data_IF_313306106009
#
_entry.id   IF_313306106009
#
_cell.length_a   1.000
_cell.length_b   1.000
_cell.length_c   1.000
_cell.angle_alpha   90.00
_cell.angle_beta   90.00
_cell.angle_gamma   90.00
#
_symmetry.space_group_name_H-M   'P 1'
#
loop_
_entity.id
_entity.type
_entity.pdbx_description
1 polymer ?
#
# COMPACT_ATOMS: atom_id res chain seq x y z
N UNK A 1 -14.54 -20.64 -27.93
CA UNK A 1 -13.37 -19.86 -28.44
C UNK A 1 -13.64 -18.65 -27.52
N UNK A 2 -14.77 -18.22 -27.28
CA UNK A 2 -14.55 -16.80 -26.62
C UNK A 2 -14.03 -16.05 -25.24
N UNK A 3 -14.31 -17.20 -24.56
CA UNK A 3 -13.93 -17.44 -23.06
C UNK A 3 -12.27 -17.55 -22.78
N UNK A 4 -11.59 -17.96 -23.21
CA UNK A 4 -10.14 -17.91 -23.02
C UNK A 4 -9.62 -16.83 -23.77
N UNK A 5 -9.90 -15.99 -24.09
CA UNK A 5 -9.10 -15.01 -24.89
C UNK A 5 -9.63 -13.32 -23.94
N UNK A 6 -10.50 -13.55 -22.85
CA UNK A 6 -11.19 -12.78 -22.29
C UNK A 6 -10.02 -12.67 -20.45
N UNK A 7 -9.73 -13.86 -20.26
CA UNK A 7 -9.09 -14.40 -19.37
C UNK A 7 -7.59 -13.72 -19.47
N UNK A 8 -6.79 -13.58 -20.80
CA UNK A 8 -5.80 -13.20 -20.96
C UNK A 8 -5.66 -12.04 -21.03
N UNK A 9 -6.47 -11.32 -21.16
CA UNK A 9 -6.24 -10.03 -20.84
C UNK A 9 -6.95 -9.34 -19.92
N UNK A 10 -7.63 -9.48 -19.30
CA UNK A 10 -7.91 -9.46 -17.55
C UNK A 10 -6.14 -9.26 -16.53
N UNK A 11 -5.67 -10.50 -16.71
CA UNK A 11 -4.59 -10.66 -16.45
C UNK A 11 -3.12 -9.60 -16.15
N UNK A 12 -3.13 -9.17 -17.89
CA UNK A 12 -2.30 -8.18 -18.33
C UNK A 12 -2.86 -6.60 -17.76
N UNK A 13 -3.96 -6.18 -17.62
CA UNK A 13 -4.63 -5.39 -16.87
C UNK A 13 -4.37 -5.67 -15.59
N UNK A 14 -4.57 -6.71 -14.95
CA UNK A 14 -4.45 -6.48 -13.26
C UNK A 14 -2.93 -6.51 -12.63
N UNK A 15 -1.73 -6.90 -13.62
CA UNK A 15 -0.22 -6.80 -13.58
C UNK A 15 -0.05 -4.85 -13.53
N UNK A 16 -0.95 -4.29 -14.16
CA UNK A 16 -0.32 -3.15 -14.72
C UNK A 16 -1.24 -2.00 -13.51
N UNK A 17 -1.82 -2.55 -12.88
CA UNK A 17 -2.99 -1.90 -11.65
C UNK A 17 -2.60 -2.01 -10.35
N UNK A 18 -1.81 -3.30 -10.38
CA UNK A 18 -0.74 -3.84 -9.46
C UNK A 18 0.63 -2.28 -9.61
N UNK A 19 1.22 -2.12 -10.68
CA UNK A 19 2.31 -1.53 -10.63
C UNK A 19 1.99 -0.26 -10.14
N UNK A 20 1.07 0.71 -10.58
CA UNK A 20 0.11 1.81 -10.66
C UNK A 20 -0.12 2.28 -8.99
N UNK A 21 -0.93 1.32 -8.40
CA UNK A 21 -1.33 1.64 -6.96
C UNK A 21 -0.77 0.82 -6.07
N UNK A 22 -0.10 -0.44 -6.75
CA UNK A 22 0.82 -1.24 -5.45
C UNK A 22 2.25 -1.62 -5.35
N UNK A 23 2.62 -0.31 -5.90
CA UNK A 23 4.38 0.15 -5.76
C UNK A 23 4.26 0.32 -4.20
N UNK A 24 3.80 -0.38 -2.80
CA UNK A 24 4.58 0.09 -1.61
C UNK A 24 5.22 -1.23 -1.82
N UNK A 25 6.57 -1.31 -1.35
CA UNK A 25 7.60 -2.20 -0.54
C UNK A 25 6.67 -0.87 0.54
N UNK A 26 5.85 -1.28 1.65
CA UNK A 26 5.34 -0.84 2.31
C UNK A 26 6.62 -0.67 3.99
N UNK A 27 7.24 0.74 3.73
CA UNK A 27 8.02 0.59 4.81
C UNK A 27 7.17 0.53 5.81
N UNK A 28 7.37 -0.33 6.06
CA UNK A 28 6.59 -0.75 7.53
C UNK A 28 7.02 0.08 8.63
N UNK A 29 5.97 1.43 8.56
CA UNK A 29 6.38 2.06 9.04
C UNK A 29 5.71 2.23 10.73
N UNK A 30 7.43 2.63 11.43
CA UNK A 30 7.29 2.75 12.52
C UNK A 30 6.59 2.62 13.76
N UNK A 31 4.93 3.89 12.55
CA UNK A 31 4.13 3.87 13.55
C UNK A 31 3.11 3.18 13.82
N UNK A 32 2.98 1.88 12.95
CA UNK A 32 1.96 0.92 13.11
C UNK A 32 2.36 -0.18 14.23
N UNK A 33 3.52 0.12 15.05
CA UNK A 33 4.21 -0.50 15.81
C UNK A 33 3.63 -0.36 17.01
N UNK A 34 3.21 1.35 17.27
CA UNK A 34 3.00 1.84 18.46
C UNK A 34 1.49 1.61 18.85
N UNK A 35 0.60 1.34 17.60
CA UNK A 35 -0.79 1.10 18.56
C UNK A 35 -1.15 -0.36 18.46
N UNK A 36 -0.24 -1.07 18.54
CA UNK A 36 0.10 -2.89 18.92
C UNK A 36 0.06 -2.35 20.37
N UNK A 37 0.77 -1.49 21.26
CA UNK A 37 0.63 -1.24 22.97
C UNK A 37 -0.54 -1.23 23.12
N UNK A 38 -1.26 -2.22 23.45
CA UNK A 38 -2.20 -2.56 24.94
C UNK A 38 -1.43 -2.09 26.08
N UNK A 39 -2.27 -1.00 26.86
CA UNK A 39 -2.08 0.03 28.36
C UNK A 39 -1.43 -1.41 28.90
N UNK A 40 -2.01 -2.55 29.10
CA UNK A 40 -2.03 -3.65 29.76
C UNK A 40 -0.37 -4.61 29.81
N UNK A 41 0.54 -4.37 28.65
CA UNK A 41 1.74 -5.68 28.83
C UNK A 41 2.64 -5.50 29.39
N UNK A 42 3.08 -6.53 30.17
CA UNK A 42 4.42 -6.69 31.22
C UNK A 42 5.48 -5.67 30.42
N UNK A 43 6.48 -5.42 30.76
CA UNK A 43 7.96 -4.74 30.06
C UNK A 43 8.95 -6.37 29.80
N UNK A 44 8.50 -7.35 30.26
CA UNK A 44 9.09 -8.80 29.61
C UNK A 44 8.23 -9.32 28.31
N UNK A 45 7.15 -9.29 28.72
CA UNK A 45 6.59 -9.48 27.43
C UNK A 45 6.42 -8.36 26.12
N UNK A 46 6.75 -7.34 26.20
CA UNK A 46 7.39 -5.87 25.70
C UNK A 46 8.13 -6.22 24.56
N UNK A 47 9.28 -6.86 25.37
CA UNK A 47 10.24 -7.01 25.14
C UNK A 47 10.68 -7.84 24.64
N UNK A 48 9.91 -9.11 24.49
CA UNK A 48 9.69 -10.55 23.84
C UNK A 48 8.76 -10.54 22.71
N UNK A 49 7.77 -9.38 22.58
CA UNK A 49 7.07 -9.02 21.10
C UNK A 49 8.11 -8.48 20.09
N UNK A 50 8.92 -7.25 20.87
CA UNK A 50 9.64 -6.21 19.88
C UNK A 50 10.62 -7.25 19.10
N UNK A 51 11.23 -8.63 19.91
CA UNK A 51 12.48 -9.34 19.82
C UNK A 51 11.94 -10.06 19.01
N UNK A 52 10.75 -10.66 18.97
CA UNK A 52 9.71 -11.10 17.70
C UNK A 52 9.43 -10.78 16.67
N UNK A 53 8.90 -9.82 16.61
CA UNK A 53 8.88 -8.43 15.55
C UNK A 53 10.32 -8.84 14.10
N UNK A 54 11.45 -8.11 15.19
CA UNK A 54 12.68 -8.29 14.60
C UNK A 54 13.42 -9.39 13.93
N UNK A 55 13.01 -10.68 14.94
CA UNK A 55 13.45 -11.76 13.80
C UNK A 55 12.71 -12.28 13.09
N UNK A 56 10.58 -11.91 13.22
CA UNK A 56 10.13 -12.23 12.09
C UNK A 56 10.65 -11.48 10.24
N UNK A 57 11.23 -9.90 10.81
CA UNK A 57 11.67 -9.12 9.92
C UNK A 57 13.48 -10.09 8.97
N UNK A 58 13.87 -10.48 10.00
CA UNK A 58 15.32 -10.50 10.07
C UNK A 58 15.55 -12.10 9.33
N UNK A 59 15.02 -13.05 9.61
CA UNK A 59 14.77 -14.50 9.43
C UNK A 59 13.06 -14.50 9.31
N UNK A 60 12.35 -14.47 8.47
CA UNK A 60 10.88 -14.84 8.94
C UNK A 60 11.18 -15.98 9.01
N UNK A 61 11.02 -17.36 8.74
CA UNK A 61 11.52 -18.98 9.31
C UNK A 61 11.55 -19.04 10.84
N UNK A 62 12.60 -18.64 11.05
CA UNK A 62 12.85 -18.60 12.47
C UNK A 62 12.16 -17.92 13.45
N UNK A 63 11.73 -16.81 12.62
CA UNK A 63 10.58 -15.70 13.73
C UNK A 63 9.11 -16.32 13.70
N UNK A 64 8.55 -16.94 12.34
CA UNK A 64 7.43 -17.44 12.68
C UNK A 64 7.29 -19.31 13.56
N UNK A 65 8.18 -19.76 13.75
CA UNK A 65 8.46 -20.44 14.65
C UNK A 65 8.41 -20.16 15.40
N UNK A 66 9.49 -19.61 16.10
CA UNK A 66 9.45 -18.76 17.27
C UNK A 66 8.47 -18.43 17.64
N UNK A 67 7.04 -17.56 16.89
CA UNK A 67 6.13 -16.45 17.81
C UNK A 67 5.02 -18.21 17.35
N UNK A 68 5.07 -19.44 16.79
CA UNK A 68 4.26 -20.09 17.13
C UNK A 68 4.07 -20.83 18.17
N UNK A 69 5.82 -21.22 18.84
CA UNK A 69 6.11 -21.81 20.51
C UNK A 69 5.60 -20.72 21.11
N UNK A 70 5.46 -19.18 21.04
CA UNK A 70 5.46 -18.59 22.06
C UNK A 70 3.76 -18.50 22.62
N UNK A 71 3.37 -18.21 21.46
CA UNK A 71 1.36 -18.31 21.46
C UNK A 71 1.33 -19.27 21.79
N UNK A 72 1.65 -20.38 21.71
CA UNK A 72 1.50 -21.97 22.50
C UNK A 72 1.31 -21.72 23.52
N UNK A 73 2.68 -21.36 24.34
CA UNK A 73 3.03 -20.83 25.85
C UNK A 73 2.05 -19.99 25.74
N UNK A 74 0.92 -19.07 25.61
CA UNK A 74 -0.01 -18.37 26.28
C UNK A 74 0.69 -17.11 25.98
N UNK A 75 1.57 -16.51 24.84
CA UNK A 75 2.00 -15.02 24.63
C UNK A 75 0.82 -14.57 24.23
N UNK A 76 -0.70 -15.01 24.51
CA UNK A 76 -1.66 -13.84 23.82
C UNK A 76 -1.64 -12.90 22.65
N UNK A 77 -2.03 -11.87 23.02
CA UNK A 77 -2.52 -11.10 21.11
C UNK A 77 -1.25 -10.85 20.45
N UNK A 78 0.00 -10.25 21.40
CA UNK A 78 1.32 -10.20 20.83
C UNK A 78 1.40 -11.35 20.14
N UNK A 79 1.76 -12.63 20.36
CA UNK A 79 2.59 -13.59 19.89
C UNK A 79 1.31 -14.22 18.71
N UNK A 80 0.22 -13.99 18.57
CA UNK A 80 -0.63 -13.92 17.16
C UNK A 80 -0.75 -13.11 16.55
N UNK A 81 -0.42 -11.59 17.03
CA UNK A 81 0.00 -10.88 15.94
C UNK A 81 1.63 -10.90 14.99
N UNK A 82 2.70 -11.43 16.09
CA UNK A 82 3.99 -11.60 15.51
C UNK A 82 3.77 -12.65 14.81
N UNK A 83 3.13 -14.36 14.85
CA UNK A 83 2.69 -15.62 13.79
C UNK A 83 2.13 -14.40 12.23
N UNK A 84 1.73 -13.54 12.36
CA UNK A 84 0.72 -13.09 11.09
C UNK A 84 2.00 -12.14 10.51
N UNK A 85 2.86 -11.30 11.28
CA UNK A 85 3.53 -10.66 10.70
C UNK A 85 5.20 -11.24 9.89
N UNK A 86 5.05 -12.61 10.84
CA UNK A 86 6.18 -13.65 9.96
C UNK A 86 5.66 -13.99 9.23
N UNK A 87 3.86 -14.38 8.78
CA UNK A 87 4.04 -14.80 7.68
C UNK A 87 3.47 -13.86 6.28
N UNK A 88 3.51 -12.52 7.02
CA UNK A 88 3.65 -11.14 5.58
C UNK A 88 5.30 -11.59 5.35
N UNK A 89 5.92 -11.67 6.29
CA UNK A 89 7.95 -11.83 5.60
C UNK A 89 8.01 -12.97 4.67
N UNK A 90 7.16 -13.99 4.87
CA UNK A 90 7.39 -15.11 3.98
C UNK A 90 6.23 -14.98 2.99
N UNK A 91 5.80 -13.43 2.82
CA UNK A 91 5.16 -13.46 1.24
C UNK A 91 3.61 -14.28 1.32
N UNK A 92 3.81 -15.04 2.34
CA UNK A 92 1.97 -15.87 2.80
C UNK A 92 1.05 -14.83 3.05
N UNK A 93 -0.07 -13.85 2.33
CA UNK A 93 -0.35 -12.79 2.46
C UNK A 93 -1.67 -13.18 3.18
N UNK A 94 -2.43 -14.41 2.35
CA UNK A 94 -4.10 -15.06 2.81
C UNK A 94 -4.16 -15.90 3.81
N UNK A 95 -2.78 -16.29 4.31
CA UNK A 95 -2.89 -16.81 5.59
C UNK A 95 -2.57 -15.46 6.59
N UNK A 96 -1.81 -15.09 6.80
CA UNK A 96 -1.58 -13.86 7.79
C UNK A 96 -3.08 -12.86 7.92
N UNK A 97 -3.41 -12.24 6.75
CA UNK A 97 -4.70 -11.56 6.38
C UNK A 97 -5.56 -12.45 7.69
N UNK A 98 -5.84 -13.53 6.88
CA UNK A 98 -6.93 -14.57 7.94
C UNK A 98 -6.64 -14.55 9.23
N UNK A 99 -4.84 -14.78 9.53
CA UNK A 99 -4.95 -14.60 11.16
C UNK A 99 -5.36 -13.32 11.81
N UNK A 100 -5.11 -12.20 11.10
CA UNK A 100 -5.25 -10.76 11.90
C UNK A 100 -6.53 -10.24 11.78
N UNK A 101 -7.41 -10.84 11.12
CA UNK A 101 -9.03 -10.50 10.40
C UNK A 101 -9.77 -11.51 12.06
N UNK A 102 -9.11 -12.92 12.19
CA UNK A 102 -9.51 -13.51 13.11
C UNK A 102 -9.01 -12.66 14.81
N UNK A 103 -7.85 -12.31 14.63
CA UNK A 103 -7.25 -11.61 15.60
C UNK A 103 -8.08 -10.21 16.03
N UNK A 104 -8.55 -9.56 15.01
CA UNK A 104 -9.27 -8.63 15.31
C UNK A 104 -10.59 -9.05 15.86
N UNK A 105 -11.12 -10.26 15.50
CA UNK A 105 -12.49 -10.64 15.45
C UNK A 105 -12.23 -10.75 17.59
N UNK A 106 -11.41 -11.16 18.13
CA UNK A 106 -11.71 -11.77 19.02
C UNK A 106 -10.74 -11.20 20.60
N UNK A 107 -10.37 -9.99 19.70
CA UNK A 107 -9.28 -9.30 20.76
C UNK A 107 -10.22 -8.35 21.67
N UNK A 108 -9.28 -8.10 22.39
CA UNK A 108 -10.30 -7.26 23.95
C UNK A 108 -9.30 -5.95 24.04
N UNK A 109 -8.55 -5.55 23.24
CA UNK A 109 -7.71 -4.06 22.98
C UNK A 109 -8.24 -3.48 22.62
N UNK A 110 -7.71 -1.67 22.75
CA UNK A 110 -8.83 -0.65 22.40
C UNK A 110 -8.87 -0.69 21.19
N UNK A 111 -10.21 0.06 20.92
CA UNK A 111 -10.65 0.24 19.01
C UNK A 111 -9.32 0.33 18.07
N UNK A 112 -9.35 1.26 18.57
CA UNK A 112 -7.42 1.99 17.63
C UNK A 112 -6.81 0.72 17.34
N UNK A 113 -6.15 -0.38 18.43
CA UNK A 113 -5.71 -1.47 17.93
C UNK A 113 -6.09 -2.51 16.96
N UNK A 114 -7.19 -2.42 17.16
CA UNK A 114 -8.42 -3.78 16.43
C UNK A 114 -8.54 -3.35 14.86
N UNK A 115 -8.47 -1.60 14.99
CA UNK A 115 -8.22 -0.96 13.43
C UNK A 115 -7.20 -1.01 13.06
N UNK A 116 -5.93 -1.23 13.48
CA UNK A 116 -4.64 -1.45 13.01
C UNK A 116 -4.41 -2.78 13.08
N UNK A 117 -5.18 -4.06 13.27
CA UNK A 117 -5.28 -4.92 13.22
C UNK A 117 -5.90 -5.34 12.00
N UNK A 118 -6.51 -4.79 11.59
CA UNK A 118 -7.54 -4.71 10.72
C UNK A 118 -7.23 -4.11 9.38
N UNK A 119 -6.65 -3.30 9.22
CA UNK A 119 -5.89 -2.18 8.40
C UNK A 119 -4.56 -3.08 7.86
N UNK A 120 -3.92 -3.83 8.70
CA UNK A 120 -3.36 -4.75 8.26
C UNK A 120 -3.29 -6.03 7.71
N UNK A 121 -4.65 -6.30 7.91
CA UNK A 121 -5.56 -7.73 7.47
C UNK A 121 -5.62 -7.06 6.00
N UNK A 122 -6.43 -6.14 5.90
CA UNK A 122 -6.87 -5.59 4.29
C UNK A 122 -5.72 -4.90 3.74
N UNK A 123 -4.74 -5.25 4.26
CA UNK A 123 -3.40 -4.90 3.17
C UNK A 123 -2.95 -5.93 2.81
N UNK A 124 -2.45 -6.88 4.16
CA UNK A 124 -2.31 -8.10 3.53
C UNK A 124 -3.35 -9.46 2.23
N UNK A 125 -4.51 -8.59 2.31
CA UNK A 125 -5.88 -8.96 1.19
C UNK A 125 -5.17 -8.35 0.41
N UNK A 126 -4.89 -7.16 0.00
CA UNK A 126 -4.77 -6.44 -1.25
C UNK A 126 -2.82 -6.91 -1.49
N UNK A 127 -2.53 -7.54 -0.96
CA UNK A 127 -0.91 -8.48 -1.63
C UNK A 127 -1.43 -9.67 -2.08
N UNK A 128 -2.35 -10.74 -1.49
CA UNK A 128 -2.48 -11.10 -2.11
C UNK A 128 -3.78 -11.63 -3.14
N UNK A 129 -3.99 -10.38 -3.96
CA UNK A 129 -4.93 -9.67 -5.07
C UNK A 129 -6.47 -10.31 -4.32
N UNK A 130 -7.07 -9.97 -3.03
CA UNK A 130 -8.32 -9.97 -2.72
C UNK A 130 -8.76 -8.97 -2.21
N UNK A 131 -9.43 -7.85 -3.18
CA UNK A 131 -9.96 -6.97 -3.04
C UNK A 131 -11.34 -6.81 -2.26
N UNK A 132 -11.83 -7.60 -2.09
CA UNK A 132 -13.30 -7.58 -1.82
C UNK A 132 -12.76 -8.07 -0.12
N UNK A 133 -12.09 -8.49 0.16
CA UNK A 133 -11.69 -8.79 1.52
C UNK A 133 -10.94 -7.68 1.89
N UNK A 134 -9.64 -6.88 1.03
CA UNK A 134 -9.48 -5.93 1.64
C UNK A 134 -9.87 -4.45 1.90
N UNK A 135 -10.99 -4.47 1.10
CA UNK A 135 -11.89 -3.53 1.43
C UNK A 135 -12.86 -3.46 2.55
N UNK A 136 -13.42 -4.79 3.03
CA UNK A 136 -14.24 -5.44 3.97
C UNK A 136 -13.44 -4.81 5.37
N UNK A 137 -12.32 -5.73 5.17
CA UNK A 137 -11.12 -4.93 6.55
C UNK A 137 -10.96 -3.68 7.25
N UNK A 138 -11.00 -2.46 6.11
CA UNK A 138 -10.20 -1.32 5.96
C UNK A 138 -11.67 -0.14 6.28
N UNK A 139 -13.39 -1.04 5.39
CA UNK A 139 -13.83 -0.26 6.00
C UNK A 139 -14.38 -0.79 7.65
N UNK A 140 -13.91 -1.94 7.82
CA UNK A 140 -14.41 -2.18 9.78
C UNK A 140 -13.16 -1.34 10.28
N UNK A 141 -12.09 -0.62 9.78
CA UNK A 141 -11.09 -0.09 10.54
C UNK A 141 -11.66 1.14 10.60
N UNK A 142 -12.07 2.15 9.66
CA UNK A 142 -12.76 2.95 9.35
C UNK A 142 -13.87 3.06 10.53
N UNK A 143 -15.02 2.11 10.20
CA UNK A 143 -16.08 2.43 11.02
C UNK A 143 -15.47 2.46 12.80
N UNK A 144 -14.55 1.80 12.65
CA UNK A 144 -14.19 2.17 14.79
C UNK A 144 -13.45 3.54 14.52
N UNK A 145 -12.61 3.92 13.91
CA UNK A 145 -11.67 5.08 13.92
C UNK A 145 -11.23 6.17 12.31
N UNK A 146 -12.40 7.11 12.84
CA UNK A 146 -12.47 7.78 11.73
C UNK A 146 -11.20 9.04 11.47
N UNK A 147 -10.78 9.09 12.59
CA UNK A 147 -9.30 10.08 12.70
C UNK A 147 -8.24 10.10 12.13
N UNK A 148 -8.00 9.03 11.72
CA UNK A 148 -6.57 8.73 11.38
C UNK A 148 -6.30 8.42 9.63
N UNK A 149 -5.69 9.65 9.41
CA UNK A 149 -5.53 9.59 7.85
C UNK A 149 -5.29 8.35 7.13
N UNK A 150 -4.31 7.52 7.71
CA UNK A 150 -3.79 6.35 7.23
C UNK A 150 -5.29 5.45 6.42
N UNK A 151 -6.16 5.17 8.11
CA UNK A 151 -6.99 4.47 7.25
C UNK A 151 -7.56 4.44 6.05
N UNK A 152 -7.99 5.96 5.84
CA UNK A 152 -8.88 6.48 4.39
C UNK A 152 -7.63 6.46 3.56
N UNK A 153 -6.62 6.87 3.58
CA UNK A 153 -5.69 6.49 2.62
C UNK A 153 -5.54 4.79 2.11
N UNK A 154 -5.70 3.69 3.35
CA UNK A 154 -5.44 2.46 2.96
C UNK A 154 -6.49 2.31 1.79
N UNK A 155 -7.90 2.80 2.76
CA UNK A 155 -8.81 2.17 1.53
C UNK A 155 -9.38 2.55 0.45
N UNK A 156 -8.54 4.27 0.18
CA UNK A 156 -8.83 4.27 -0.98
C UNK A 156 -7.93 3.78 -1.96
N UNK A 157 -6.51 3.07 -1.47
CA UNK A 157 -5.81 2.34 -2.51
C UNK A 157 -6.72 0.99 -3.10
N UNK A 158 -7.44 0.62 -1.99
CA UNK A 158 -8.29 -1.01 -2.55
C UNK A 158 -9.50 -0.35 -3.22
N UNK A 159 -9.60 0.59 -3.40
CA UNK A 159 -10.49 1.22 -4.41
C UNK A 159 -10.13 1.47 -5.36
N UNK A 160 -8.84 2.33 -5.38
CA UNK A 160 -8.27 2.66 -6.71
C UNK A 160 -7.47 1.44 -7.78
N UNK A 161 -7.35 0.29 -6.74
CA UNK A 161 -6.75 -1.28 -7.40
C UNK A 161 -8.53 -1.40 -7.89
N UNK A 162 -9.52 -1.37 -7.65
CA UNK A 162 -10.73 -2.20 -8.19
C UNK A 162 -10.97 -1.24 -9.12
N UNK A 163 -10.74 0.10 -9.74
CA UNK A 163 -11.18 1.16 -10.35
C UNK A 163 -11.98 1.86 -10.05
N UNK A 164 -12.30 1.67 -8.58
CA UNK A 164 -13.58 3.04 -8.04
C UNK A 164 -12.89 3.95 -7.83
N UNK A 165 -12.63 4.96 -8.76
CA UNK A 165 -11.71 6.15 -8.82
C UNK A 165 -12.58 7.32 -7.89
N UNK A 166 -13.71 7.26 -7.75
CA UNK A 166 -14.37 8.21 -7.85
C UNK A 166 -14.59 8.42 -6.03
N UNK A 167 -14.89 6.93 -5.20
CA UNK A 167 -15.05 6.44 -3.92
C UNK A 167 -13.54 6.13 -3.32
N UNK A 168 -12.67 6.59 -4.38
CA UNK A 168 -11.21 6.25 -4.02
C UNK A 168 -10.49 7.99 -3.60
N UNK A 169 -11.38 8.86 -4.70
CA UNK A 169 -11.27 10.31 -4.09
C UNK A 169 -11.78 11.01 -2.83
N UNK A 170 -13.14 10.14 -2.76
CA UNK A 170 -13.58 10.53 -1.56
C UNK A 170 -12.85 10.00 -0.55
N UNK A 171 -12.39 8.89 -0.33
CA UNK A 171 -11.67 8.50 0.87
C UNK A 171 -10.48 9.50 0.84
N UNK A 172 -9.53 9.52 -0.34
CA UNK A 172 -8.63 10.89 -0.08
C UNK A 172 -9.06 12.39 0.81
N UNK A 173 -10.06 12.73 0.00
CA UNK A 173 -10.28 13.87 0.40
C UNK A 173 -10.52 14.15 2.52
N UNK A 174 -11.35 12.55 2.34
CA UNK A 174 -11.39 12.70 4.32
C UNK A 174 -10.08 12.65 4.60
N UNK A 175 -9.32 11.68 4.04
CA UNK A 175 -7.39 11.68 4.44
C UNK A 175 -6.66 13.36 4.57
N UNK A 176 -7.14 14.23 3.30
CA UNK A 176 -6.20 15.67 3.71
C UNK A 176 -7.44 16.46 4.48
N UNK A 177 -8.53 16.34 4.68
CA UNK A 177 -9.15 17.39 5.80
C UNK A 177 -8.57 16.98 6.95
N UNK A 178 -8.18 15.64 7.52
CA UNK A 178 -7.43 15.30 8.42
C UNK A 178 -6.16 15.80 8.44
N UNK A 179 -5.10 15.18 7.45
CA UNK A 179 -3.86 15.89 7.03
C UNK A 179 -3.66 16.33 5.48
N UNK A 180 -3.52 17.84 5.61
CA UNK A 180 -3.24 18.09 4.31
C UNK A 180 -2.55 18.47 3.87
N UNK A 181 -1.10 17.65 4.08
CA UNK A 181 0.43 17.78 3.77
C UNK A 181 0.49 16.20 3.68
N UNK A 182 -0.49 15.34 3.56
CA UNK A 182 0.01 14.00 3.36
C UNK A 182 0.13 13.66 2.02
N UNK A 183 1.35 13.23 1.61
CA UNK A 183 2.15 13.35 0.72
C UNK A 183 1.55 12.16 -0.26
N UNK A 184 0.75 11.34 0.53
CA UNK A 184 0.95 9.46 -0.14
C UNK A 184 -0.65 9.85 -0.45
N UNK A 185 -1.56 10.32 0.44
CA UNK A 185 -2.61 10.81 -0.21
C UNK A 185 -2.30 11.70 -0.99
N UNK A 186 -2.16 12.58 -1.50
CA UNK A 186 -1.70 13.76 -2.89
C UNK A 186 -1.48 12.68 -3.61
N UNK A 187 -0.66 12.05 -3.72
CA UNK A 187 -0.26 11.08 -5.00
C UNK A 187 -1.41 10.26 -5.29
N UNK A 188 -2.24 9.16 -4.46
CA UNK A 188 -2.84 8.67 -4.75
C UNK A 188 -4.14 9.32 -5.21
N UNK A 189 -4.60 10.68 -5.07
CA UNK A 189 -5.53 11.37 -5.36
C UNK A 189 -5.38 11.60 -6.89
N UNK A 190 -3.95 11.60 -6.80
CA UNK A 190 -3.67 12.78 -8.34
C UNK A 190 -3.37 11.63 -9.54
N UNK A 191 -3.30 10.33 -9.08
CA UNK A 191 -3.18 8.99 -9.70
C UNK A 191 -4.71 8.90 -10.03
N UNK A 192 -5.69 8.56 -9.15
CA UNK A 192 -6.90 8.70 -9.20
C UNK A 192 -7.85 9.37 -10.45
N UNK A 193 -7.33 10.72 -10.32
CA UNK A 193 -7.73 11.90 -11.23
C UNK A 193 -7.64 12.14 -12.08
N UNK A 194 -5.77 11.12 -12.99
CA UNK A 194 -5.16 11.07 -14.12
C UNK A 194 -5.94 9.93 -14.80
N UNK A 195 -6.41 8.74 -13.75
CA UNK A 195 -7.28 7.97 -14.30
C UNK A 195 -8.76 8.19 -14.51
N UNK A 196 -9.38 9.34 -14.49
CA UNK A 196 -10.19 9.37 -14.45
C UNK A 196 -10.07 10.81 -16.17
N UNK A 197 -8.95 11.01 -16.48
CA UNK A 197 -8.71 11.73 -17.33
C UNK A 197 -8.88 13.44 -16.72
N UNK A 198 -8.83 14.00 -15.87
CA UNK A 198 -9.11 15.15 -15.06
C UNK A 198 -7.31 15.58 -15.02
N UNK A 199 -6.61 15.77 -16.06
CA UNK A 199 -5.35 16.04 -16.18
C UNK A 199 -4.85 17.08 -15.18
N UNK A 200 -5.44 18.22 -15.15
CA UNK A 200 -5.50 19.65 -14.14
C UNK A 200 -5.08 19.29 -12.42
N UNK A 201 -6.25 18.59 -12.58
CA UNK A 201 -6.37 18.25 -10.97
C UNK A 201 -5.36 17.49 -10.46
N UNK A 202 -5.31 16.20 -11.07
CA UNK A 202 -3.93 15.13 -11.48
C UNK A 202 -2.38 16.10 -11.29
N UNK A 203 -2.16 16.97 -11.95
CA UNK A 203 -1.34 17.83 -11.85
C UNK A 203 -1.02 18.86 -10.52
N UNK A 204 -2.21 19.02 -10.23
CA UNK A 204 -1.89 19.66 -9.11
C UNK A 204 -1.77 19.22 -7.81
N UNK A 205 -2.04 18.21 -7.44
CA UNK A 205 -1.92 17.45 -6.26
C UNK A 205 -0.11 16.55 -6.43
N UNK A 206 -0.24 16.47 -7.54
CA UNK A 206 1.36 15.53 -7.89
C UNK A 206 2.26 16.66 -7.48
N UNK A 207 2.27 17.71 -8.27
CA UNK A 207 3.13 19.27 -7.63
C UNK A 207 3.11 19.45 -6.43
N UNK A 208 2.37 19.86 -5.97
CA UNK A 208 1.84 19.63 -4.29
C UNK A 208 2.82 18.27 -3.21
N UNK A 209 2.77 17.10 -3.88
CA UNK A 209 3.11 16.32 -3.51
C UNK A 209 4.69 16.68 -3.11
N UNK A 210 5.36 16.69 -5.05
CA UNK A 210 6.85 17.04 -5.36
C UNK A 210 7.22 18.40 -4.35
N UNK A 211 6.51 19.40 -3.98
CA UNK A 211 6.93 20.61 -3.10
C UNK A 211 7.03 19.89 -1.87
N UNK A 212 6.45 19.22 -1.25
CA UNK A 212 6.56 18.43 -0.01
C UNK A 212 8.26 17.57 0.10
N UNK A 213 7.65 16.78 -0.88
CA UNK A 213 8.85 15.83 -1.33
C UNK A 213 9.24 15.43 -2.19
N UNK A 214 10.39 16.43 -2.96
CA UNK A 214 11.08 16.77 -4.23
C UNK A 214 11.39 15.70 -4.89
N UNK A 215 11.82 14.32 -4.42
CA UNK A 215 12.45 12.90 -4.65
C UNK A 215 11.51 12.13 -4.35
N UNK A 216 10.12 12.48 -4.71
CA UNK A 216 9.04 11.00 -4.04
C UNK A 216 9.42 10.18 -5.72
N UNK A 217 9.07 9.11 -5.50
CA UNK A 217 9.74 8.48 -7.05
C UNK A 217 8.54 8.45 -7.35
N UNK A 218 7.17 7.97 -6.72
CA UNK A 218 5.67 7.88 -7.11
C UNK A 218 5.37 9.00 -7.55
N UNK A 219 5.42 10.53 -7.03
CA UNK A 219 5.17 11.67 -7.78
C UNK A 219 5.70 11.88 -8.82
N UNK A 220 7.56 11.58 -8.56
CA UNK A 220 8.18 11.77 -9.77
C UNK A 220 7.62 11.10 -11.04
N UNK A 221 7.36 9.88 -10.76
CA UNK A 221 6.63 8.69 -12.16
C UNK A 221 5.22 9.33 -12.60
N UNK A 222 4.03 10.20 -11.84
CA UNK A 222 3.21 9.97 -12.21
C UNK A 222 3.05 11.68 -12.70
N UNK A 223 4.28 12.29 -12.10
CA UNK A 223 4.48 13.67 -13.17
C UNK A 223 4.90 13.32 -14.55
N UNK A 224 5.85 12.27 -14.52
CA UNK A 224 6.59 12.23 -15.79
C UNK A 224 5.14 11.72 -16.83
N UNK A 225 4.00 10.89 -16.26
CA UNK A 225 3.02 10.12 -16.89
C UNK A 225 2.17 11.24 -17.17
N UNK A 226 1.67 12.15 -16.89
CA UNK A 226 1.12 13.73 -17.17
C UNK A 226 1.84 14.50 -18.10
N UNK A 227 3.13 14.77 -18.23
CA UNK A 227 3.88 15.38 -18.79
C UNK A 227 4.00 14.41 -20.38
N UNK A 228 4.03 13.04 -20.55
CA UNK A 228 3.62 12.21 -21.75
C UNK A 228 2.48 12.72 -21.98
N UNK A 229 1.18 12.16 -21.36
CA UNK A 229 0.15 12.49 -21.80
C UNK A 229 0.19 14.14 -22.49
N UNK A 230 0.54 14.79 -22.15
CA UNK A 230 0.74 16.12 -22.94
C UNK A 230 1.34 16.61 -23.36
N UNK A 231 2.23 15.52 -24.30
CA UNK A 231 3.09 15.26 -25.22
C UNK A 231 4.65 16.03 -24.85
N UNK A 232 4.60 17.12 -23.70
CA UNK A 232 5.05 17.26 -23.13
C UNK A 232 7.10 15.86 -22.91
N UNK A 233 7.15 15.19 -23.80
CA UNK A 233 8.62 14.30 -23.55
C UNK A 233 9.47 14.32 -23.25
N UNK A 234 10.20 15.65 -23.30
CA UNK A 234 11.28 16.43 -22.43
C UNK A 234 11.28 16.09 -21.03
N UNK A 235 10.18 16.80 -20.52
CA UNK A 235 10.13 16.85 -18.89
C UNK A 235 9.53 15.30 -18.94
N UNK A 236 8.68 14.51 -19.19
CA UNK A 236 8.43 13.42 -18.60
C UNK A 236 9.75 12.53 -18.73
N UNK A 237 10.57 12.29 -20.01
CA UNK A 237 12.14 11.77 -19.83
C UNK A 237 13.01 12.16 -18.61
N UNK A 238 12.95 13.51 -18.06
CA UNK A 238 13.78 13.84 -17.17
C UNK A 238 13.04 13.29 -15.62
N UNK A 239 11.85 13.14 -15.61
CA UNK A 239 11.51 12.78 -14.20
C UNK A 239 11.56 11.04 -14.50
N UNK A 240 11.42 10.43 -15.62
CA UNK A 240 11.69 9.13 -15.92
C UNK A 240 12.66 8.93 -15.43
N UNK A 241 13.94 9.40 -15.95
CA UNK A 241 15.14 9.22 -15.60
C UNK A 241 16.04 9.45 -14.16
N UNK A 242 15.16 10.45 -13.30
CA UNK A 242 15.31 10.48 -11.93
C UNK A 242 14.68 9.23 -10.97
N UNK A 243 13.31 8.81 -11.51
CA UNK A 243 12.89 7.58 -11.04
C UNK A 243 13.92 6.25 -11.42
N UNK A 244 14.68 6.13 -12.45
CA UNK A 244 15.18 5.30 -12.96
C UNK A 244 16.55 5.11 -11.87
N UNK A 245 17.16 6.35 -11.93
CA UNK A 245 18.48 6.54 -10.93
C UNK A 245 18.00 6.29 -9.48
N UNK A 246 16.84 6.67 -8.92
CA UNK A 246 16.71 6.80 -7.22
C UNK A 246 16.11 5.40 -6.92
N UNK A 247 15.75 4.10 -8.25
CA UNK A 247 14.94 3.01 -7.28
C UNK A 247 15.50 2.20 -8.68
N UNK A 248 16.68 1.84 -9.30
CA UNK A 248 17.29 0.69 -9.98
C UNK A 248 17.05 -0.75 -9.63
N UNK A 249 16.50 -1.39 -10.28
CA UNK A 249 16.19 -2.67 -9.89
C UNK A 249 14.86 -3.25 -9.55
N UNK A 250 13.96 -1.73 -9.30
CA UNK A 250 12.60 -1.97 -9.09
C UNK A 250 11.84 -2.32 -10.18
N UNK A 251 10.47 -2.47 -10.06
CA UNK A 251 9.44 -2.58 -11.09
C UNK A 251 8.62 -1.03 -11.48
N UNK A 252 9.27 0.05 -10.27
CA UNK A 252 8.72 1.47 -10.89
C UNK A 252 9.88 1.78 -12.15
N UNK A 253 11.39 1.46 -11.96
CA UNK A 253 11.99 1.85 -12.67
C UNK A 253 11.88 1.15 -13.93
N UNK A 254 11.81 -0.19 -13.99
CA UNK A 254 11.25 -1.20 -15.23
C UNK A 254 10.03 -0.05 -15.82
N UNK A 255 8.95 0.41 -15.54
CA UNK A 255 7.91 0.84 -15.59
C UNK A 255 8.11 2.18 -16.44
N UNK A 256 9.42 2.97 -15.67
CA UNK A 256 9.83 4.30 -16.02
C UNK A 256 10.66 4.17 -17.46
N UNK A 257 11.16 2.81 -17.88
CA UNK A 257 11.93 3.09 -18.64
C UNK A 257 11.36 2.09 -20.11
N UNK A 258 10.37 1.34 -20.02
CA UNK A 258 9.40 0.79 -20.61
C UNK A 258 8.36 2.23 -21.11
N UNK A 259 8.17 3.33 -20.46
CA UNK A 259 7.61 4.53 -20.81
C UNK A 259 8.46 5.55 -21.82
N UNK A 260 9.80 5.68 -21.37
CA UNK A 260 10.61 6.14 -22.36
C UNK A 260 11.11 5.67 -23.81
N UNK A 261 10.98 3.93 -23.65
CA UNK A 261 10.95 3.43 -25.36
C UNK A 261 9.85 3.85 -25.90
N UNK A 262 8.58 3.76 -25.22
CA UNK A 262 7.57 3.76 -26.36
C UNK A 262 7.42 5.47 -26.81
N UNK A 263 8.19 6.09 -26.04
CA UNK A 263 8.36 7.85 -26.53
C UNK A 263 9.23 7.51 -27.86
N UNK A 264 10.20 6.93 -27.52
CA UNK A 264 11.22 7.01 -28.73
C UNK A 264 10.89 6.46 -29.40
N UNK A 265 10.01 5.38 -29.46
CA UNK A 265 8.89 4.52 -31.34
C UNK A 265 8.37 5.60 -31.41
N UNK A 266 7.63 6.36 -30.52
CA UNK A 266 6.77 6.95 -31.63
C UNK A 266 7.38 8.59 -32.34
N UNK A 267 8.31 8.90 -31.84
CA UNK A 267 9.65 9.92 -32.73
C UNK A 267 9.90 9.59 -33.73
N UNK A 268 10.54 8.34 -34.27
CA UNK A 268 11.26 7.74 -35.05
C UNK A 268 10.27 7.26 -36.68
N UNK A 269 9.05 7.36 -36.71
CA UNK A 269 8.18 7.27 -37.98
C UNK A 269 7.75 8.46 -38.71
N UNK A 270 8.44 9.48 -38.35
CA UNK A 270 8.33 10.93 -39.57
C UNK A 270 9.20 10.86 -40.34
#
# INVERSE_FOLDING_TARGET
MSELFARKTLRASSLVAMTLFGMMLVSFGTQRQALAQGTNMSADDARQYQDCLKLARLKPEDGFESAIAWRDMGGGEPAKHCVAVALIALEKYEEAATRLDALADESTSPQQVVAGLLAQAGQSWMMAGNLEFAWRDQSRALDMVKNDPTLWVDRAMVLGMAGQYWDSIDDLNNALDLDPDNVEALIYRGTAWRMLETYDLAMTDIQRALELSPNNIQALFERANLHRIAENNDLARQDYLTVIENSNGTPVADAARANIEKMDVQTGSE
#
